data_IF_813884224135
#
_entry.id   IF_813884224135
#
_cell.length_a   1.000
_cell.length_b   1.000
_cell.length_c   1.000
_cell.angle_alpha   90.00
_cell.angle_beta   90.00
_cell.angle_gamma   90.00
#
_symmetry.space_group_name_H-M   'P 1'
#
loop_
_entity.id
_entity.type
_entity.pdbx_description
1 polymer ?
#
# COMPACT_ATOMS: atom_id res chain seq x y z
N UNK A 1 -3.29 10.56 -17.20
CA UNK A 1 -3.71 11.30 -16.46
C UNK A 1 -2.94 11.16 -15.03
N UNK A 2 -2.44 12.57 -14.34
CA UNK A 2 -1.77 12.35 -13.31
C UNK A 2 -2.75 13.07 -12.22
N UNK A 3 -3.26 12.69 -10.94
CA UNK A 3 -4.15 13.14 -9.88
C UNK A 3 -3.23 13.36 -9.00
N UNK A 4 -3.19 14.83 -8.60
CA UNK A 4 -2.51 15.75 -8.11
C UNK A 4 -3.32 15.30 -7.06
N UNK A 5 -2.81 14.30 -6.03
CA UNK A 5 -3.45 13.83 -4.07
C UNK A 5 -2.19 14.99 -3.99
N UNK A 6 -3.01 15.92 -2.60
CA UNK A 6 -2.48 16.10 -1.42
C UNK A 6 -1.72 15.63 -0.66
N UNK A 7 -0.63 15.40 -0.43
CA UNK A 7 0.37 14.96 0.80
C UNK A 7 -0.19 15.23 1.75
N UNK A 8 -1.02 14.52 2.58
CA UNK A 8 -1.15 14.86 3.98
C UNK A 8 -0.48 15.26 4.77
N UNK A 9 0.09 16.45 5.60
CA UNK A 9 0.85 16.76 6.54
C UNK A 9 0.88 15.82 7.69
N UNK A 10 1.48 14.91 7.75
CA UNK A 10 2.32 14.11 8.89
C UNK A 10 2.38 15.01 10.36
N UNK A 11 1.35 15.43 10.83
CA UNK A 11 1.28 16.25 11.65
C UNK A 11 1.96 15.50 13.14
N UNK A 12 3.45 16.20 13.47
CA UNK A 12 3.78 15.00 14.66
C UNK A 12 3.47 15.10 15.87
N UNK A 13 3.30 13.97 16.22
CA UNK A 13 2.73 13.69 17.47
C UNK A 13 2.10 14.68 18.74
N UNK A 14 0.38 14.43 18.02
CA UNK A 14 -0.14 14.76 19.40
C UNK A 14 -0.52 13.52 20.02
N UNK A 15 0.21 13.77 21.16
CA UNK A 15 0.00 12.88 22.81
C UNK A 15 -1.63 13.04 22.85
N UNK A 16 -2.14 13.04 22.50
CA UNK A 16 -3.69 12.72 22.77
C UNK A 16 -3.90 11.63 23.46
N UNK A 17 -3.96 11.62 25.18
CA UNK A 17 -4.13 10.61 25.69
C UNK A 17 -5.53 10.00 25.87
N UNK A 18 -6.05 9.52 24.28
CA UNK A 18 -7.29 8.53 24.40
C UNK A 18 -6.90 7.12 24.90
N UNK A 19 -7.53 7.46 25.77
CA UNK A 19 -8.37 5.95 26.59
C UNK A 19 -8.44 5.17 25.44
N UNK A 20 -8.24 4.41 24.86
CA UNK A 20 -7.95 2.75 25.49
C UNK A 20 -9.43 2.06 24.22
N UNK A 21 -10.13 2.45 25.77
CA UNK A 21 -11.21 1.08 26.04
C UNK A 21 -12.77 2.26 25.56
N UNK A 22 -12.63 2.93 25.17
CA UNK A 22 -13.97 4.32 24.81
C UNK A 22 -13.99 4.41 22.74
N UNK A 23 -13.03 3.39 22.15
CA UNK A 23 -13.65 3.77 20.45
C UNK A 23 -14.82 2.54 20.17
N UNK A 24 -15.82 3.34 20.60
CA UNK A 24 -17.03 2.29 20.57
C UNK A 24 -17.55 2.99 18.77
N UNK A 25 -17.13 1.97 17.87
CA UNK A 25 -17.34 2.06 16.36
C UNK A 25 -18.95 1.89 16.23
N UNK A 26 -19.76 2.92 15.88
CA UNK A 26 -21.60 2.85 15.81
C UNK A 26 -21.86 1.42 14.75
N UNK A 27 -20.74 1.35 13.57
CA UNK A 27 -21.22 0.26 12.85
C UNK A 27 -21.14 -1.08 13.08
N UNK A 28 -20.84 -1.16 14.39
CA UNK A 28 -20.97 -2.85 14.17
C UNK A 28 -19.44 -3.46 13.77
N UNK A 29 -18.07 -2.54 13.92
CA UNK A 29 -16.71 -3.35 14.01
C UNK A 29 -16.18 -3.47 15.21
N UNK A 30 -15.44 -4.64 15.14
CA UNK A 30 -15.29 -5.42 16.15
C UNK A 30 -13.79 -4.51 16.40
N UNK A 31 -13.36 -4.13 17.04
CA UNK A 31 -12.34 -3.69 17.40
C UNK A 31 -11.16 -4.34 18.35
N UNK A 32 -10.46 -5.19 17.73
CA UNK A 32 -9.69 -5.95 18.13
C UNK A 32 -8.53 -5.93 19.44
N UNK A 33 -8.94 -6.45 20.52
CA UNK A 33 -7.96 -6.28 21.72
C UNK A 33 -6.77 -5.59 21.63
N UNK A 34 -6.35 -4.45 21.99
CA UNK A 34 -5.07 -4.23 21.57
C UNK A 34 -3.67 -4.79 22.18
N UNK A 35 -3.38 -5.61 21.24
CA UNK A 35 -1.71 -5.68 20.84
C UNK A 35 -1.77 -4.70 20.73
N UNK A 36 0.12 -4.16 21.21
CA UNK A 36 0.53 -2.79 20.84
C UNK A 36 1.13 -2.63 18.96
N UNK A 37 0.97 -3.78 18.69
CA UNK A 37 1.00 -3.68 17.22
C UNK A 37 -0.16 -4.05 16.36
N UNK A 38 -0.76 -3.46 15.22
CA UNK A 38 -1.70 -2.83 14.25
C UNK A 38 -1.91 -4.53 13.77
N UNK A 39 -2.41 -5.61 14.25
CA UNK A 39 -3.10 -6.92 14.31
C UNK A 39 -4.29 -6.53 12.73
N UNK A 40 -3.85 -6.59 11.47
CA UNK A 40 -4.63 -6.68 10.40
C UNK A 40 -5.60 -8.04 10.42
N UNK A 41 -6.64 -8.12 9.93
CA UNK A 41 -7.41 -9.16 9.47
C UNK A 41 -6.57 -10.14 8.74
N UNK A 42 -7.09 -11.44 8.66
CA UNK A 42 -6.28 -12.18 7.56
C UNK A 42 -6.61 -11.95 6.05
N UNK A 43 -8.62 -11.50 6.36
CA UNK A 43 -9.52 -11.10 4.88
C UNK A 43 -10.07 -9.22 4.76
N UNK A 44 -10.15 -9.10 4.05
CA UNK A 44 -10.86 -7.42 3.86
C UNK A 44 -12.25 -7.69 3.39
N UNK A 45 -12.89 -6.43 3.64
CA UNK A 45 -13.92 -6.59 3.81
C UNK A 45 -14.83 -6.86 2.55
N UNK A 46 -14.32 -7.28 1.44
CA UNK A 46 -14.53 -7.68 0.18
C UNK A 46 -14.35 -9.56 0.08
N UNK A 47 -14.00 -10.31 1.12
CA UNK A 47 -13.66 -11.62 0.91
C UNK A 47 -12.32 -12.12 0.70
N UNK A 48 -11.51 -11.28 -0.09
CA UNK A 48 -10.59 -11.69 -0.36
C UNK A 48 -8.95 -11.40 0.42
N UNK A 49 -8.17 -12.14 0.42
CA UNK A 49 -6.59 -12.43 1.59
C UNK A 49 -5.85 -11.12 0.82
N UNK A 50 -5.02 -10.76 2.03
CA UNK A 50 -3.98 -9.38 1.77
C UNK A 50 -2.66 -10.51 0.68
N UNK A 51 -2.40 -8.99 0.24
CA UNK A 51 -1.20 -10.09 -1.07
C UNK A 51 -0.30 -10.27 -0.31
N UNK A 52 0.44 -11.67 -0.26
CA UNK A 52 1.71 -12.59 0.15
C UNK A 52 2.42 -12.52 -0.85
N UNK A 53 3.86 -11.85 -0.81
CA UNK A 53 4.95 -11.43 -1.65
C UNK A 53 5.73 -13.00 -1.07
N UNK A 54 5.37 -13.51 -0.17
CA UNK A 54 6.50 -15.19 0.16
C UNK A 54 5.95 -15.85 -0.48
N UNK A 55 4.47 -15.69 -0.36
CA UNK A 55 3.96 -16.93 -1.40
C UNK A 55 4.62 -17.61 -2.18
N UNK A 56 4.91 -19.24 -2.37
CA UNK A 56 5.37 -19.49 -3.40
C UNK A 56 3.93 -19.75 -4.57
N UNK A 57 5.14 -18.93 -5.83
CA UNK A 57 3.72 -19.40 -7.29
C UNK A 57 4.47 -20.12 -8.49
N UNK A 58 4.13 -20.62 -9.35
CA UNK A 58 4.67 -20.84 -10.36
C UNK A 58 5.37 -19.54 -11.14
N UNK A 59 4.37 -18.40 -11.08
CA UNK A 59 4.90 -17.30 -11.72
C UNK A 59 5.73 -16.42 -10.97
N UNK A 60 5.82 -16.55 -9.85
CA UNK A 60 7.09 -16.26 -8.77
C UNK A 60 8.27 -15.58 -9.43
N UNK A 61 9.35 -16.56 -9.96
CA UNK A 61 10.43 -16.00 -10.68
C UNK A 61 10.67 -14.85 -11.84
N UNK A 62 9.29 -15.47 -12.69
CA UNK A 62 9.22 -14.46 -13.68
C UNK A 62 9.02 -13.02 -13.59
N UNK A 63 7.78 -12.95 -12.30
CA UNK A 63 7.63 -11.63 -11.83
C UNK A 63 8.65 -11.27 -10.92
N UNK A 64 9.33 -11.98 -9.85
CA UNK A 64 10.98 -11.55 -9.91
C UNK A 64 11.71 -10.57 -10.63
N UNK A 65 12.36 -11.69 -11.37
CA UNK A 65 12.95 -11.19 -12.65
C UNK A 65 12.51 -9.70 -12.85
N UNK A 66 11.27 -9.81 -13.84
CA UNK A 66 10.84 -8.82 -14.15
C UNK A 66 10.85 -7.43 -13.36
N UNK A 67 10.77 -7.39 -12.45
CA UNK A 67 10.70 -6.58 -11.24
C UNK A 67 12.14 -5.74 -11.07
N UNK A 68 13.09 -7.08 -11.03
CA UNK A 68 14.30 -6.89 -10.62
C UNK A 68 14.40 -5.90 -12.56
N UNK A 69 14.21 -5.75 -13.44
CA UNK A 69 14.72 -5.52 -14.18
C UNK A 69 14.23 -4.19 -14.39
N UNK A 70 12.82 -4.36 -14.37
CA UNK A 70 12.21 -2.56 -13.95
C UNK A 70 12.67 -1.60 -13.26
N UNK A 71 13.14 -1.79 -12.30
CA UNK A 71 13.53 -1.30 -11.18
C UNK A 71 14.79 -0.74 -11.04
N UNK A 72 15.72 -1.37 -11.96
CA UNK A 72 16.81 -1.11 -12.56
C UNK A 72 16.94 -0.42 -13.82
N UNK A 73 16.15 -0.33 -14.56
CA UNK A 73 16.25 0.48 -15.87
C UNK A 73 14.96 1.54 -15.76
N UNK A 74 14.00 1.62 -15.16
CA UNK A 74 13.39 2.75 -15.18
C UNK A 74 13.92 3.99 -14.50
N UNK A 75 14.81 4.77 -15.04
CA UNK A 75 15.55 5.51 -14.46
C UNK A 75 14.73 6.79 -15.58
N UNK A 76 14.84 8.14 -15.40
CA UNK A 76 14.53 9.77 -15.20
C UNK A 76 14.52 9.53 -16.82
N UNK A 77 15.21 9.55 -17.49
CA UNK A 77 15.85 9.24 -18.94
C UNK A 77 14.88 8.50 -19.75
N UNK A 78 15.06 7.21 -19.31
CA UNK A 78 13.90 6.61 -19.45
C UNK A 78 12.57 6.72 -20.20
N UNK A 79 12.04 7.04 -18.52
CA UNK A 79 10.54 7.43 -18.42
C UNK A 79 10.76 9.03 -19.00
N UNK A 80 11.22 9.80 -19.05
CA UNK A 80 10.58 10.74 -20.09
C UNK A 80 10.95 11.00 -21.51
N UNK A 81 11.87 9.66 -22.07
CA UNK A 81 11.77 9.56 -23.50
C UNK A 81 10.75 8.84 -23.75
N UNK A 82 10.46 7.99 -23.36
CA UNK A 82 8.57 7.08 -23.32
C UNK A 82 7.57 8.04 -22.92
N UNK A 83 7.53 9.23 -22.65
CA UNK A 83 6.62 10.03 -22.10
C UNK A 83 6.48 10.67 -23.51
N UNK A 84 7.78 11.20 -23.80
CA UNK A 84 7.31 11.91 -25.51
C UNK A 84 6.96 11.33 -26.14
N UNK A 85 7.43 9.76 -26.23
CA UNK A 85 7.42 9.14 -27.44
C UNK A 85 5.96 8.70 -27.55
N UNK A 86 5.20 8.34 -26.03
CA UNK A 86 3.26 8.61 -26.18
C UNK A 86 2.42 9.44 -27.23
N UNK A 87 3.84 10.76 -26.59
CA UNK A 87 2.52 12.10 -26.91
C UNK A 87 2.82 12.37 -28.50
N UNK A 88 3.80 11.67 -29.25
CA UNK A 88 4.22 12.30 -30.32
C UNK A 88 3.54 11.22 -31.40
N UNK A 89 2.73 9.62 -30.94
CA UNK A 89 2.27 8.74 -31.38
C UNK A 89 0.36 8.79 -31.77
#
# INVERSE_FOLDING_TARGET
MTVLISQPELSEDRKDNYDAKELVLDGGFVVPHKTEAFDAPEINSFGNSFRDYNAESERQKTVEEFYRQQHTNQTYDYVTKMRERIWEA
#
